data_IF_025014223524
#
_entry.id   IF_025014223524
#
_cell.length_a   1.000
_cell.length_b   1.000
_cell.length_c   1.000
_cell.angle_alpha   90.00
_cell.angle_beta   90.00
_cell.angle_gamma   90.00
#
_symmetry.space_group_name_H-M   'P 1'
#
loop_
_entity.id
_entity.type
_entity.pdbx_description
1 polymer ?
#
# COMPACT_ATOMS: atom_id res chain seq x y z
N UNK A 1 -30.02 -74.17 -12.21
CA UNK A 1 -30.42 -74.22 -10.90
C UNK A 1 -29.13 -73.77 -9.76
N UNK A 2 -28.14 -74.46 -9.52
CA UNK A 2 -27.07 -74.60 -8.68
C UNK A 2 -26.47 -73.06 -8.62
N UNK A 3 -26.41 -72.16 -9.59
CA UNK A 3 -25.85 -70.60 -9.36
C UNK A 3 -26.84 -69.76 -8.83
N UNK A 4 -28.19 -70.02 -8.76
CA UNK A 4 -29.33 -69.43 -7.99
C UNK A 4 -29.05 -69.91 -6.52
N UNK A 5 -28.96 -71.11 -6.75
CA UNK A 5 -29.06 -71.80 -4.46
C UNK A 5 -27.45 -71.03 -3.69
N UNK A 6 -26.33 -71.04 -4.40
CA UNK A 6 -25.35 -70.31 -4.55
C UNK A 6 -25.50 -69.05 -3.62
N UNK A 7 -26.49 -68.51 -4.81
CA UNK A 7 -26.68 -67.06 -4.73
C UNK A 7 -27.49 -66.71 -2.99
N UNK A 8 -28.40 -67.17 -3.15
CA UNK A 8 -29.41 -67.76 -2.28
C UNK A 8 -29.18 -67.78 -0.93
N UNK A 9 -27.93 -68.90 -0.79
CA UNK A 9 -26.78 -68.88 0.14
C UNK A 9 -26.34 -68.06 0.92
N UNK A 10 -25.64 -67.47 0.03
CA UNK A 10 -24.81 -66.07 0.34
C UNK A 10 -25.84 -65.04 1.03
N UNK A 11 -26.62 -64.90 0.08
CA UNK A 11 -27.46 -63.59 0.98
C UNK A 11 -28.58 -64.36 2.11
N UNK A 12 -28.52 -65.43 2.31
CA UNK A 12 -28.97 -65.67 3.95
C UNK A 12 -27.83 -65.89 4.75
N UNK A 13 -26.29 -65.94 4.60
CA UNK A 13 -25.39 -66.12 5.56
C UNK A 13 -25.35 -64.30 5.70
N UNK A 14 -25.46 -63.63 4.85
CA UNK A 14 -25.28 -61.79 5.02
C UNK A 14 -25.88 -61.39 6.05
N UNK A 15 -27.84 -61.89 5.42
CA UNK A 15 -28.88 -61.60 6.94
C UNK A 15 -28.22 -62.07 8.22
N UNK A 16 -27.93 -63.39 8.22
CA UNK A 16 -27.78 -63.87 9.41
C UNK A 16 -26.38 -63.00 10.28
N UNK A 17 -25.21 -62.79 9.34
CA UNK A 17 -24.18 -61.80 9.91
C UNK A 17 -24.88 -60.63 10.47
N UNK A 18 -25.51 -59.44 9.34
CA UNK A 18 -25.82 -58.41 9.83
C UNK A 18 -26.64 -58.44 10.79
N UNK A 19 -27.62 -59.59 11.67
CA UNK A 19 -28.55 -60.11 12.40
C UNK A 19 -28.29 -59.76 13.65
N UNK A 20 -26.90 -61.22 13.30
CA UNK A 20 -25.88 -60.83 14.32
C UNK A 20 -24.96 -59.89 14.85
N UNK A 21 -24.32 -59.27 13.70
CA UNK A 21 -24.15 -57.96 14.41
C UNK A 21 -24.62 -56.91 14.99
N UNK A 22 -26.26 -56.69 14.84
CA UNK A 22 -27.05 -55.74 15.13
C UNK A 22 -27.50 -56.00 16.48
N UNK A 23 -27.80 -57.43 16.72
CA UNK A 23 -27.92 -57.90 17.88
C UNK A 23 -26.42 -57.67 18.97
N UNK A 24 -25.70 -57.67 18.37
CA UNK A 24 -24.21 -57.77 19.24
C UNK A 24 -24.17 -56.36 19.25
N UNK A 25 -24.78 -54.89 18.68
CA UNK A 25 -23.95 -53.73 18.63
C UNK A 25 -25.48 -53.36 19.63
N UNK A 26 -26.72 -53.65 19.60
CA UNK A 26 -27.37 -53.03 20.22
C UNK A 26 -27.66 -53.75 21.71
N UNK A 27 -26.99 -54.49 22.41
CA UNK A 27 -26.24 -55.52 23.60
C UNK A 27 -25.14 -54.54 24.09
N UNK A 28 -24.59 -53.99 23.18
CA UNK A 28 -23.28 -53.72 23.84
C UNK A 28 -23.76 -52.51 24.31
N UNK A 29 -24.51 -51.43 23.99
CA UNK A 29 -24.77 -50.09 24.07
C UNK A 29 -25.96 -50.21 25.14
N UNK A 30 -26.49 -51.38 25.63
CA UNK A 30 -27.80 -51.03 26.59
C UNK A 30 -26.62 -51.40 27.97
N UNK A 31 -26.00 -51.97 27.68
CA UNK A 31 -25.39 -52.47 29.16
C UNK A 31 -24.03 -52.54 29.46
N UNK A 32 -23.49 -51.02 29.06
CA UNK A 32 -22.56 -49.68 29.72
C UNK A 32 -23.49 -49.52 31.16
N UNK A 33 -22.60 -49.92 32.39
CA UNK A 33 -22.84 -49.08 33.60
C UNK A 33 -22.69 -47.79 33.43
N UNK A 34 -23.40 -46.78 34.21
CA UNK A 34 -23.23 -45.26 34.12
C UNK A 34 -21.59 -44.88 34.60
N UNK A 35 -21.15 -45.45 34.94
CA UNK A 35 -19.77 -45.05 35.36
C UNK A 35 -18.42 -45.46 33.76
N UNK A 36 -19.19 -46.54 32.96
CA UNK A 36 -18.22 -46.61 31.70
C UNK A 36 -19.22 -45.80 30.69
N UNK A 37 -20.16 -45.36 30.70
CA UNK A 37 -20.72 -44.59 29.87
C UNK A 37 -20.27 -43.36 30.14
N UNK A 38 -20.08 -42.70 31.54
CA UNK A 38 -19.34 -41.49 31.54
C UNK A 38 -17.75 -41.42 31.20
N UNK A 39 -16.97 -42.55 31.61
CA UNK A 39 -15.90 -42.75 30.98
C UNK A 39 -15.52 -42.45 29.65
N UNK A 40 -16.48 -43.41 28.54
CA UNK A 40 -16.16 -43.22 26.98
C UNK A 40 -16.89 -41.54 26.49
N UNK A 41 -17.90 -41.19 27.34
CA UNK A 41 -18.01 -39.77 26.84
C UNK A 41 -17.07 -38.69 27.20
N UNK A 42 -16.59 -38.77 28.34
CA UNK A 42 -15.07 -38.03 28.86
C UNK A 42 -14.04 -38.38 28.03
N UNK A 43 -13.26 -39.38 27.15
CA UNK A 43 -12.83 -39.84 26.25
C UNK A 43 -12.90 -39.45 25.04
N UNK A 44 -14.31 -39.26 24.71
CA UNK A 44 -14.71 -38.73 23.40
C UNK A 44 -14.68 -36.95 23.20
N UNK A 45 -14.82 -36.57 24.77
CA UNK A 45 -15.63 -34.83 24.75
C UNK A 45 -13.27 -34.84 24.43
N UNK A 46 -12.80 -35.73 25.33
CA UNK A 46 -10.91 -35.17 25.31
C UNK A 46 -10.98 -35.50 23.72
N UNK A 47 -11.04 -36.42 23.05
CA UNK A 47 -10.88 -36.35 21.30
C UNK A 47 -11.15 -35.41 20.67
N UNK A 48 -12.47 -35.19 20.45
CA UNK A 48 -12.76 -33.78 20.30
C UNK A 48 -12.47 -32.53 20.47
N UNK A 49 -12.06 -32.13 22.04
CA UNK A 49 -11.42 -31.22 22.03
C UNK A 49 -10.16 -31.33 21.53
N UNK A 50 -9.33 -32.01 21.75
CA UNK A 50 -7.16 -32.41 20.62
C UNK A 50 -7.83 -32.18 19.41
N UNK A 51 -8.72 -32.41 18.56
CA UNK A 51 -8.77 -32.43 17.14
C UNK A 51 -9.24 -30.67 16.96
N UNK A 52 -10.17 -30.15 17.76
CA UNK A 52 -10.48 -28.25 17.76
C UNK A 52 -9.12 -28.17 18.03
N UNK A 53 -8.06 -28.70 18.71
CA UNK A 53 -7.00 -27.72 19.10
C UNK A 53 -6.29 -27.76 18.00
N UNK A 54 -5.63 -28.96 17.53
CA UNK A 54 -5.23 -28.63 16.05
C UNK A 54 -5.56 -28.34 14.93
N UNK A 55 -7.00 -28.20 14.83
CA UNK A 55 -7.64 -27.74 14.25
C UNK A 55 -6.99 -25.76 13.75
N UNK A 56 -7.67 -25.57 15.12
CA UNK A 56 -7.13 -24.03 15.82
C UNK A 56 -5.89 -23.83 15.20
N UNK A 57 -4.75 -24.49 15.78
CA UNK A 57 -3.51 -24.32 15.39
C UNK A 57 -2.93 -24.36 14.42
N UNK A 58 -3.86 -25.02 13.11
CA UNK A 58 -3.43 -25.13 11.67
C UNK A 58 -3.88 -24.02 10.89
N UNK A 59 -5.13 -23.45 11.79
CA UNK A 59 -5.45 -21.90 11.09
C UNK A 59 -4.85 -20.93 11.33
N UNK A 60 -4.18 -20.75 11.98
CA UNK A 60 -3.63 -20.04 13.23
C UNK A 60 -2.26 -19.30 12.57
N UNK A 61 -1.59 -21.13 12.42
CA UNK A 61 -0.65 -21.17 11.30
C UNK A 61 -0.72 -20.92 9.99
N UNK A 62 -1.95 -20.54 9.28
CA UNK A 62 -2.45 -20.69 7.82
C UNK A 62 -2.79 -19.42 7.51
N UNK A 63 -3.10 -18.86 9.01
CA UNK A 63 -3.22 -16.88 8.93
C UNK A 63 -2.15 -16.31 9.00
N UNK A 64 -1.11 -16.81 9.88
CA UNK A 64 0.53 -16.33 10.03
C UNK A 64 1.28 -16.33 8.71
N UNK A 65 1.48 -18.01 7.67
CA UNK A 65 1.80 -17.90 6.77
C UNK A 65 1.34 -16.84 5.77
N UNK A 66 0.12 -16.43 5.39
CA UNK A 66 -0.55 -15.71 4.56
C UNK A 66 -0.34 -14.03 4.59
N UNK A 67 -0.30 -13.72 6.41
CA UNK A 67 0.31 -12.66 6.69
C UNK A 67 1.23 -12.13 6.23
N UNK A 68 2.70 -13.25 6.36
CA UNK A 68 3.96 -13.29 5.82
C UNK A 68 3.84 -13.01 4.35
N UNK A 69 3.44 -13.62 3.69
CA UNK A 69 3.03 -13.87 2.46
C UNK A 69 3.01 -12.33 1.40
N UNK A 70 1.85 -11.95 2.51
CA UNK A 70 1.24 -10.51 1.71
C UNK A 70 2.57 -9.93 2.74
N UNK A 71 3.22 -9.36 3.68
CA UNK A 71 3.70 -8.66 3.77
C UNK A 71 5.39 -8.76 2.99
N UNK A 72 5.68 -9.67 2.50
CA UNK A 72 6.56 -9.75 1.79
C UNK A 72 6.51 -9.29 0.00
N UNK A 73 5.09 -9.97 -0.64
CA UNK A 73 4.85 -9.18 -1.58
C UNK A 73 4.74 -7.39 -1.52
N UNK A 74 4.62 -6.98 -0.15
CA UNK A 74 4.35 -5.83 -0.24
C UNK A 74 5.91 -5.20 -0.25
N UNK A 75 6.40 -5.57 -0.01
CA UNK A 75 7.95 -5.39 0.99
C UNK A 75 9.08 -5.74 -0.76
N UNK A 76 8.17 -6.70 -1.77
CA UNK A 76 8.78 -6.49 -2.70
C UNK A 76 8.26 -5.20 -3.85
N UNK A 77 6.96 -4.99 -3.64
CA UNK A 77 6.63 -3.90 -4.57
C UNK A 77 7.16 -2.68 -4.08
N UNK A 78 7.72 -1.93 -2.47
CA UNK A 78 8.25 -1.17 -2.23
C UNK A 78 9.58 -1.08 -2.53
N UNK A 79 10.56 -2.36 -2.60
CA UNK A 79 12.18 -1.80 -3.25
C UNK A 79 11.61 -1.94 -4.74
N UNK A 80 11.04 -2.34 -5.81
CA UNK A 80 10.66 -2.46 -6.87
C UNK A 80 10.21 -0.78 -7.32
N UNK A 81 9.64 -0.36 -6.80
CA UNK A 81 9.14 0.75 -6.59
C UNK A 81 10.90 2.02 -6.06
N UNK A 82 10.62 2.03 -5.88
CA UNK A 82 12.11 2.40 -5.07
C UNK A 82 13.57 2.54 -5.93
N UNK A 83 13.82 0.68 -6.61
CA UNK A 83 14.71 1.04 -7.39
C UNK A 83 13.80 2.07 -8.78
N UNK A 84 12.93 1.62 -9.05
CA UNK A 84 12.37 2.59 -10.59
C UNK A 84 12.34 4.08 -9.97
N UNK A 85 12.32 4.80 -8.93
CA UNK A 85 12.44 6.26 -8.72
C UNK A 85 13.77 6.12 -8.36
N UNK A 86 14.57 5.18 -7.90
CA UNK A 86 15.82 5.63 -7.73
C UNK A 86 16.70 5.73 -9.28
N UNK A 87 16.33 4.78 -10.31
CA UNK A 87 17.13 4.43 -11.95
C UNK A 87 16.01 5.90 -12.45
N UNK A 88 14.88 6.42 -12.41
CA UNK A 88 14.39 7.21 -13.00
C UNK A 88 15.08 8.55 -12.21
N UNK A 89 15.65 8.55 -10.99
CA UNK A 89 15.71 9.99 -10.18
C UNK A 89 17.30 10.20 -10.66
N UNK A 90 18.03 8.94 -11.20
CA UNK A 90 19.62 8.89 -11.64
C UNK A 90 19.26 9.16 -13.27
N UNK A 91 18.40 9.24 -14.02
CA UNK A 91 17.74 9.49 -15.17
C UNK A 91 17.70 10.67 -15.66
N UNK A 92 16.84 10.97 -14.46
CA UNK A 92 15.82 12.42 -14.15
C UNK A 92 17.10 13.26 -13.15
N UNK A 93 18.51 13.89 -13.74
CA UNK A 93 18.75 14.66 -13.05
C UNK A 93 17.96 15.80 -12.85
N UNK A 94 17.55 15.89 -11.92
CA UNK A 94 16.73 16.65 -11.36
C UNK A 94 16.93 18.50 -12.31
N UNK A 95 16.77 18.62 -13.53
CA UNK A 95 16.94 19.96 -14.12
C UNK A 95 16.29 21.25 -13.61
N UNK A 96 17.12 22.28 -13.30
CA UNK A 96 16.66 22.98 -12.45
C UNK A 96 15.27 24.00 -13.37
N UNK A 97 14.42 24.49 -13.09
CA UNK A 97 13.13 24.73 -14.54
C UNK A 97 12.95 26.17 -13.48
N UNK A 98 12.99 26.87 -14.93
CA UNK A 98 12.35 28.73 -14.66
C UNK A 98 11.52 28.71 -15.11
N UNK A 99 10.17 29.11 -14.96
CA UNK A 99 9.24 29.65 -15.74
C UNK A 99 9.17 30.83 -15.88
N UNK A 100 9.04 30.94 -17.18
CA UNK A 100 9.49 32.73 -17.55
C UNK A 100 7.48 33.06 -18.17
N UNK A 101 7.80 34.33 -17.33
CA UNK A 101 6.23 35.07 -18.43
C UNK A 101 6.40 36.29 -18.90
N UNK A 102 6.17 36.89 -19.84
CA UNK A 102 5.86 38.30 -20.54
C UNK A 102 4.95 38.69 -20.93
N UNK A 103 4.55 39.53 -21.64
CA UNK A 103 3.35 40.18 -22.27
C UNK A 103 3.75 40.57 -23.52
N UNK A 104 3.21 40.37 -24.53
CA UNK A 104 3.79 40.45 -25.93
C UNK A 104 3.54 41.90 -26.22
N UNK A 105 4.11 42.81 -27.12
CA UNK A 105 4.00 44.03 -27.35
C UNK A 105 3.42 44.08 -28.75
N UNK A 106 2.87 44.87 -29.28
CA UNK A 106 1.92 44.94 -30.65
C UNK A 106 3.33 44.39 -31.59
N UNK A 107 4.65 45.22 -31.28
CA UNK A 107 5.99 44.92 -32.38
C UNK A 107 6.96 44.38 -32.14
N UNK A 108 6.36 43.51 -30.80
CA UNK A 108 7.63 42.61 -30.37
C UNK A 108 7.15 41.48 -29.25
N UNK A 109 7.65 40.46 -30.03
CA UNK A 109 7.55 39.05 -28.93
C UNK A 109 9.00 38.52 -29.28
N UNK A 110 8.53 37.63 -27.86
CA UNK A 110 9.73 36.45 -27.75
C UNK A 110 9.51 35.28 -28.29
N UNK A 111 10.33 34.85 -29.07
CA UNK A 111 10.24 33.33 -29.50
C UNK A 111 11.56 32.52 -29.60
N UNK A 112 11.27 31.53 -29.06
CA UNK A 112 12.45 29.84 -28.85
C UNK A 112 13.99 30.46 -28.87
N UNK A 113 14.42 31.14 -29.69
CA UNK A 113 15.87 31.59 -30.21
C UNK A 113 15.96 32.17 -29.45
N UNK A 114 15.12 33.40 -29.36
CA UNK A 114 15.49 35.11 -28.37
C UNK A 114 15.69 34.40 -27.07
N UNK A 115 14.86 33.67 -26.09
CA UNK A 115 14.84 33.43 -25.28
C UNK A 115 15.83 32.20 -24.44
N UNK A 116 16.32 31.52 -25.77
CA UNK A 116 17.48 30.79 -25.69
C UNK A 116 18.83 31.12 -25.65
N UNK A 117 19.22 31.92 -26.37
CA UNK A 117 19.96 33.28 -26.50
C UNK A 117 20.48 34.18 -24.71
N UNK A 118 19.04 34.49 -24.75
CA UNK A 118 18.45 34.87 -23.32
C UNK A 118 19.30 34.59 -21.91
N UNK A 119 18.83 33.61 -22.24
CA UNK A 119 18.88 32.47 -20.85
C UNK A 119 20.16 31.48 -20.89
N UNK A 120 20.92 31.09 -22.28
CA UNK A 120 22.52 30.82 -22.27
C UNK A 120 23.19 30.99 -21.72
N UNK A 121 23.69 32.41 -21.08
CA UNK A 121 24.32 33.31 -20.55
C UNK A 121 24.08 32.52 -18.88
N UNK A 122 22.92 32.07 -18.45
CA UNK A 122 22.87 31.52 -17.02
C UNK A 122 23.40 30.05 -16.93
N UNK A 123 23.29 29.19 -17.69
CA UNK A 123 23.26 27.74 -18.02
C UNK A 123 23.38 26.93 -18.81
N UNK A 124 23.96 25.57 -19.08
CA UNK A 124 23.40 24.93 -20.81
C UNK A 124 21.94 24.64 -20.72
N UNK A 125 21.14 25.04 -21.93
CA UNK A 125 19.32 24.62 -21.55
C UNK A 125 19.47 23.30 -21.96
N UNK A 126 18.99 22.85 -20.91
CA UNK A 126 18.54 21.21 -21.72
C UNK A 126 16.79 21.56 -22.83
N UNK A 127 16.00 22.32 -22.45
CA UNK A 127 14.61 21.95 -23.65
C UNK A 127 14.22 22.96 -22.88
N UNK A 128 13.26 23.65 -24.15
CA UNK A 128 12.78 25.16 -24.11
C UNK A 128 11.08 24.56 -24.07
N UNK A 129 10.18 24.68 -23.19
CA UNK A 129 8.71 24.29 -23.66
C UNK A 129 8.09 25.03 -24.10
N UNK A 130 7.09 24.62 -25.52
CA UNK A 130 6.07 25.40 -26.15
C UNK A 130 6.13 26.59 -26.04
N UNK A 131 5.89 27.65 -26.41
CA UNK A 131 5.25 28.80 -25.67
C UNK A 131 3.50 29.07 -25.69
N UNK A 132 3.16 29.00 -24.49
CA UNK A 132 1.85 29.08 -24.39
C UNK A 132 1.11 30.31 -24.18
N UNK A 133 -0.40 30.77 -24.69
CA UNK A 133 -0.81 32.10 -24.03
C UNK A 133 -1.99 32.08 -22.87
N UNK A 134 -1.54 32.64 -21.88
CA UNK A 134 -2.65 32.48 -20.57
C UNK A 134 -4.44 33.26 -21.44
N UNK A 135 -4.95 33.07 -20.69
CA UNK A 135 -5.94 33.99 -20.45
C UNK A 135 -6.50 35.44 -20.50
N UNK A 136 -5.06 35.69 -19.73
CA UNK A 136 -4.81 37.10 -19.51
C UNK A 136 -4.21 37.69 -21.19
N UNK A 137 -3.80 36.82 -22.23
CA UNK A 137 -3.04 37.41 -22.97
C UNK A 137 -1.25 37.02 -23.11
N UNK A 138 -1.24 36.95 -21.82
CA UNK A 138 0.37 36.96 -21.47
C UNK A 138 1.00 35.26 -21.71
N UNK A 139 2.21 35.44 -22.43
CA UNK A 139 3.14 34.40 -22.65
C UNK A 139 3.87 33.54 -22.00
N UNK A 140 3.50 32.85 -21.71
CA UNK A 140 4.50 31.40 -20.70
C UNK A 140 5.40 30.45 -21.44
N UNK A 141 6.61 30.02 -20.65
CA UNK A 141 7.27 28.96 -21.29
C UNK A 141 8.08 28.28 -19.99
N UNK A 142 8.65 27.28 -20.46
CA UNK A 142 9.22 26.66 -19.07
C UNK A 142 10.66 26.23 -19.44
N UNK A 143 12.01 26.80 -18.62
CA UNK A 143 12.83 26.66 -19.40
C UNK A 143 13.92 25.63 -18.48
N UNK A 144 14.01 24.27 -19.08
CA UNK A 144 14.86 23.52 -18.17
C UNK A 144 16.63 23.26 -18.52
N UNK A 145 16.99 23.71 -17.25
CA UNK A 145 18.91 23.70 -17.74
C UNK A 145 19.27 22.36 -16.96
N UNK A 146 20.13 21.78 -18.05
CA UNK A 146 21.02 20.85 -17.54
C UNK A 146 22.55 20.86 -16.23
N UNK A 147 22.68 22.60 -17.29
CA UNK A 147 23.82 22.60 -15.31
C UNK A 147 23.63 24.58 -15.57
N UNK A 148 23.58 24.78 -14.34
CA UNK A 148 23.69 26.71 -13.75
C UNK A 148 24.74 26.76 -13.62
N UNK A 149 25.25 27.84 -14.17
CA UNK A 149 26.11 28.65 -13.26
C UNK A 149 26.02 29.07 -12.05
N UNK A 150 27.24 29.10 -10.79
CA UNK A 150 26.83 29.13 -9.81
C UNK A 150 26.17 30.41 -9.13
N UNK A 151 26.23 31.80 -9.64
CA UNK A 151 25.69 32.86 -9.55
C UNK A 151 24.43 33.12 -10.38
N UNK A 152 23.68 31.98 -10.28
CA UNK A 152 22.29 32.63 -11.58
C UNK A 152 21.30 32.97 -11.03
N UNK A 153 21.20 34.56 -11.44
CA UNK A 153 19.91 35.07 -11.12
C UNK A 153 19.20 35.58 -12.37
N UNK A 154 18.97 33.83 -13.10
CA UNK A 154 17.83 34.11 -14.06
C UNK A 154 16.96 34.49 -13.42
N UNK A 155 15.94 34.31 -12.19
CA UNK A 155 14.59 35.16 -11.86
C UNK A 155 14.82 36.55 -12.05
N UNK A 156 15.55 37.29 -11.97
CA UNK A 156 16.12 38.69 -12.21
C UNK A 156 15.99 38.70 -13.79
N UNK A 157 16.17 38.66 -14.59
CA UNK A 157 16.50 38.58 -15.80
C UNK A 157 14.84 39.60 -16.75
N UNK A 158 15.07 40.74 -17.34
CA UNK A 158 14.21 41.46 -17.53
C UNK A 158 13.73 41.61 -18.96
N UNK A 159 15.05 40.52 -19.58
CA UNK A 159 14.75 40.67 -21.40
C UNK A 159 15.84 41.60 -21.52
N UNK A 160 15.66 41.53 -23.34
CA UNK A 160 16.99 42.04 -24.02
C UNK A 160 16.07 42.51 -25.09
N UNK A 161 15.71 43.61 -25.50
CA UNK A 161 15.35 44.24 -27.02
C UNK A 161 13.69 43.63 -26.98
N UNK A 162 13.17 43.39 -26.03
CA UNK A 162 11.59 43.54 -26.29
C UNK A 162 10.81 43.63 -24.86
N UNK A 163 9.32 43.03 -24.73
CA UNK A 163 8.72 43.25 -23.52
C UNK A 163 9.64 42.94 -22.46
N UNK A 164 9.35 43.65 -20.99
CA UNK A 164 9.71 42.60 -19.61
C UNK A 164 9.24 41.48 -19.57
N UNK A 165 9.97 40.47 -18.78
CA UNK A 165 10.34 39.24 -18.40
C UNK A 165 10.14 39.04 -17.36
N UNK A 166 9.51 38.34 -17.03
CA UNK A 166 9.28 37.99 -15.19
C UNK A 166 9.72 36.19 -15.34
N UNK A 167 10.77 35.70 -14.17
CA UNK A 167 11.49 34.60 -14.16
C UNK A 167 10.74 33.69 -12.63
N UNK A 168 10.65 33.00 -12.46
CA UNK A 168 10.28 31.86 -11.06
C UNK A 168 10.76 30.66 -11.33
N UNK A 169 11.58 30.36 -10.34
CA UNK A 169 11.96 28.73 -10.06
C UNK A 169 10.52 28.10 -9.52
N UNK A 170 10.46 27.09 -10.33
CA UNK A 170 9.61 25.53 -10.11
C UNK A 170 10.23 24.74 -9.75
N UNK A 171 11.68 24.09 -9.97
CA UNK A 171 13.02 23.82 -9.11
C UNK A 171 14.05 24.62 -9.34
N UNK A 172 14.30 24.86 -8.09
CA UNK A 172 15.79 25.75 -8.07
C UNK A 172 16.55 25.28 -8.83
N UNK A 173 17.99 25.83 -8.81
CA UNK A 173 19.33 24.94 -9.03
C UNK A 173 19.62 24.62 -7.48
N UNK A 174 20.22 23.48 -7.61
CA UNK A 174 20.77 22.95 -5.81
C UNK A 174 22.79 24.07 -6.28
N UNK A 175 22.01 24.90 -5.17
CA UNK A 175 23.47 25.29 -4.84
C UNK A 175 24.62 24.76 -4.33
N UNK A 176 26.07 24.23 -4.14
CA UNK A 176 26.56 23.54 -3.37
C UNK A 176 26.75 24.16 -2.31
N UNK A 177 26.11 23.72 -0.96
CA UNK A 177 26.26 24.04 0.01
C UNK A 177 26.88 25.18 0.63
N UNK A 178 26.12 26.20 1.15
CA UNK A 178 26.68 27.57 1.95
C UNK A 178 25.92 26.97 3.04
N UNK A 179 26.92 26.10 4.10
CA UNK A 179 25.95 25.59 5.28
C UNK A 179 25.42 26.76 6.30
N UNK A 180 23.99 26.60 7.01
CA UNK A 180 23.39 27.19 7.90
C UNK A 180 22.61 28.20 7.12
N UNK A 181 21.26 28.00 6.79
CA UNK A 181 20.36 29.50 7.41
C UNK A 181 19.00 28.65 7.40
N UNK A 182 18.17 27.99 8.41
CA UNK A 182 16.94 28.80 8.97
C UNK A 182 15.89 29.11 8.14
N UNK A 183 15.18 27.99 7.90
CA UNK A 183 14.09 27.84 7.04
C UNK A 183 12.62 28.37 8.18
N UNK A 184 12.51 29.21 8.67
CA UNK A 184 11.58 29.89 9.04
C UNK A 184 9.98 29.86 8.40
N UNK A 185 9.49 28.46 9.11
CA UNK A 185 8.34 29.03 9.29
C UNK A 185 7.24 28.82 8.51
N UNK A 186 6.82 27.67 7.38
CA UNK A 186 5.31 27.43 7.35
C UNK A 186 4.84 25.95 8.22
N UNK A 187 4.00 26.19 9.48
CA UNK A 187 3.51 25.63 10.40
C UNK A 187 2.19 24.58 9.63
N UNK A 188 2.29 23.85 8.69
CA UNK A 188 1.69 23.09 8.35
C UNK A 188 2.35 21.59 8.43
N UNK A 189 2.21 20.44 9.67
CA UNK A 189 2.51 19.60 9.93
C UNK A 189 2.18 18.11 9.40
N UNK A 190 2.32 18.60 7.93
CA UNK A 190 2.89 17.31 7.26
C UNK A 190 3.74 16.22 7.68
N UNK A 191 3.03 15.59 8.60
CA UNK A 191 3.24 13.97 8.56
C UNK A 191 3.95 13.11 8.00
N UNK A 192 4.98 12.82 7.43
CA UNK A 192 5.81 12.21 6.51
C UNK A 192 5.29 10.69 7.11
N UNK A 193 3.92 10.48 6.47
CA UNK A 193 3.80 8.97 6.97
C UNK A 193 4.52 7.89 6.21
N UNK A 194 5.51 7.73 5.21
CA UNK A 194 6.62 7.12 4.94
C UNK A 194 7.43 6.87 5.67
N UNK A 195 7.65 7.80 6.61
CA UNK A 195 8.94 7.42 7.85
C UNK A 195 8.57 6.80 9.00
N UNK A 196 7.03 6.30 9.07
CA UNK A 196 6.59 6.06 10.47
C UNK A 196 6.47 4.62 10.26
N UNK A 197 6.62 3.41 11.65
CA UNK A 197 6.78 2.31 11.38
C UNK A 197 5.51 1.64 11.71
N UNK A 198 5.31 0.42 11.37
CA UNK A 198 3.66 0.09 11.08
C UNK A 198 3.14 0.07 12.76
N UNK A 199 3.44 0.00 13.79
CA UNK A 199 3.18 0.67 14.93
C UNK A 199 2.80 1.86 14.99
N UNK A 200 3.00 2.84 14.93
CA UNK A 200 3.05 4.25 14.64
C UNK A 200 2.08 4.55 14.27
N UNK A 201 2.07 3.88 13.18
CA UNK A 201 0.78 3.86 12.22
C UNK A 201 -0.52 3.80 12.54
N UNK A 202 -0.20 2.42 13.58
CA UNK A 202 -1.49 2.02 14.09
C UNK A 202 -2.24 2.64 15.02
N UNK A 203 -0.98 3.22 16.00
CA UNK A 203 -1.16 4.21 16.85
C UNK A 203 -2.14 5.07 16.78
N UNK A 204 -1.50 5.90 15.53
CA UNK A 204 -2.19 7.58 15.11
C UNK A 204 -3.38 7.57 14.20
N UNK A 205 -3.64 6.00 14.24
CA UNK A 205 -5.09 5.56 13.10
C UNK A 205 -6.50 5.22 14.43
N UNK A 206 -5.77 4.82 15.58
CA UNK A 206 -6.61 4.30 16.79
C UNK A 206 -6.47 5.66 17.85
N UNK A 207 -5.94 6.59 17.76
CA UNK A 207 -5.67 7.55 18.38
C UNK A 207 -7.07 8.83 18.59
N UNK A 208 -7.51 8.72 17.21
CA UNK A 208 -8.89 9.46 17.53
C UNK A 208 -10.06 8.49 17.83
N UNK A 209 -9.57 7.08 17.55
CA UNK A 209 -10.37 6.39 18.38
C UNK A 209 -10.59 6.12 20.03
N UNK A 210 -11.27 7.08 20.40
CA UNK A 210 -11.49 7.43 22.25
C UNK A 210 -12.17 5.96 22.28
N UNK A 211 -12.10 5.70 24.05
CA UNK A 211 -12.13 4.14 24.61
C UNK A 211 -14.01 4.71 24.22
N UNK A 212 -14.39 3.01 23.69
CA UNK A 212 -15.53 2.61 23.45
C UNK A 212 -16.05 3.05 24.93
N UNK A 213 -17.21 4.07 25.31
CA UNK A 213 -17.92 3.65 26.56
C UNK A 213 -18.68 2.65 26.63
N UNK A 214 -18.72 1.82 27.55
CA UNK A 214 -19.20 0.84 28.68
C UNK A 214 -20.23 1.37 28.53
N UNK A 215 -21.40 1.23 27.53
CA UNK A 215 -23.17 0.73 27.34
C UNK A 215 -23.05 -0.33 28.09
N UNK A 216 -22.95 -0.85 29.23
CA UNK A 216 -23.38 -1.62 29.95
C UNK A 216 -25.23 -2.16 29.99
N UNK A 217 -25.80 -2.29 28.62
CA UNK A 217 -26.81 -2.95 28.63
C UNK A 217 -27.10 -3.45 29.52
N UNK A 218 -28.04 -3.46 31.28
CA UNK A 218 -28.52 -4.33 32.00
C UNK A 218 -29.55 -5.02 30.73
N UNK A 219 -29.42 -6.18 30.51
CA UNK A 219 -30.77 -6.65 30.43
C UNK A 219 -31.40 -7.40 31.44
N UNK A 220 -32.65 -6.86 31.67
CA UNK A 220 -34.00 -7.56 32.58
C UNK A 220 -33.74 -8.26 32.22
N UNK A 221 -34.11 -9.38 33.06
CA UNK A 221 -34.15 -10.81 33.39
C UNK A 221 -36.25 -10.60 33.69
N UNK A 222 -36.73 -11.13 33.05
CA UNK A 222 -38.24 -11.46 32.69
C UNK A 222 -38.25 -12.90 33.03
N UNK A 223 -38.90 -13.31 34.53
CA UNK A 223 -39.61 -14.53 35.04
C UNK A 223 -39.74 -13.85 36.78
#
# INVERSE_FOLDING_TARGET
MEKADITRRKFIDDLYQREKEYASGHNAEQHLTPSQAQKRRKEEESRIRSEFETLRQRLEKEAADEIHAQQERIARLVREQTKVKTNQEASEEKHATLRVKWKPSDDSDYDESRLRNIYEKYGTISTITPIRTTKKGDRVCMIEFEVINEDCNAESEIGKDGPDITGNWIIPPRTPNNGNNEEAASTEKHKDYSSMTYEELQAQLFADVGPLGEKRKKWHEEE
#
